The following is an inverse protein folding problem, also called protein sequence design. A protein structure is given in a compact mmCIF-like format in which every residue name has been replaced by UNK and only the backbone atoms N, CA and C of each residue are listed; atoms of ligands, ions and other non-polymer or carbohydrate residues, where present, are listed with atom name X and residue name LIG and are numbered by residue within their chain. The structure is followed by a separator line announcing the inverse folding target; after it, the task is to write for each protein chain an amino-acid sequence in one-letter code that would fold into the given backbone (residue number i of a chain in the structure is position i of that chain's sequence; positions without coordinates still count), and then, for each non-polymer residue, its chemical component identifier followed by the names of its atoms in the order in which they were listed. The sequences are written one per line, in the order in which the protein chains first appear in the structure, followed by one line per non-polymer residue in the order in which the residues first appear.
data_IF_647947960930
#
_entry.id   IF_647947960930
#
_cell.length_a   1.000
_cell.length_b   1.000
_cell.length_c   1.000
_cell.angle_alpha   90.00
_cell.angle_beta   90.00
_cell.angle_gamma   90.00
#
_symmetry.space_group_name_H-M   'P 1'
#
loop_
_entity.id
_entity.type
_entity.pdbx_description
1 polymer ?
#
# COMPACT_ATOMS: atom_id res chain seq x y z
N UNK A 1 -64.14 -4.15 -70.67
CA UNK A 1 -62.88 -3.84 -70.18
C UNK A 1 -62.79 -3.70 -68.26
N UNK A 2 -63.35 -5.09 -67.95
CA UNK A 2 -63.81 -4.96 -66.49
C UNK A 2 -62.59 -5.97 -66.30
N UNK A 3 -62.16 -6.93 -66.58
CA UNK A 3 -61.15 -7.84 -66.30
C UNK A 3 -59.60 -7.44 -66.46
N UNK A 4 -59.39 -6.38 -66.80
CA UNK A 4 -58.00 -5.61 -67.19
C UNK A 4 -57.46 -5.22 -65.76
N UNK A 5 -58.46 -4.53 -65.74
CA UNK A 5 -58.60 -3.66 -63.74
C UNK A 5 -58.47 -4.25 -62.29
N UNK A 6 -59.22 -5.45 -63.04
CA UNK A 6 -59.01 -6.49 -61.67
C UNK A 6 -58.01 -7.19 -62.00
N UNK A 7 -57.10 -7.53 -62.89
CA UNK A 7 -55.40 -8.33 -63.27
C UNK A 7 -54.74 -6.96 -62.44
N UNK A 8 -54.81 -6.32 -63.06
CA UNK A 8 -53.68 -4.79 -62.58
C UNK A 8 -53.95 -4.73 -60.87
N UNK A 9 -54.73 -4.45 -60.07
CA UNK A 9 -55.10 -4.77 -59.17
C UNK A 9 -54.66 -5.74 -57.92
N UNK A 10 -54.66 -7.05 -58.58
CA UNK A 10 -54.24 -8.34 -58.22
C UNK A 10 -52.72 -8.40 -57.77
N UNK A 11 -52.20 -8.06 -58.98
CA UNK A 11 -50.77 -7.54 -59.54
C UNK A 11 -50.33 -6.78 -58.23
N UNK A 12 -50.52 -5.46 -58.30
CA UNK A 12 -50.39 -4.60 -57.01
C UNK A 12 -50.33 -4.98 -55.78
N UNK A 13 -51.35 -5.98 -55.41
CA UNK A 13 -51.81 -5.80 -54.23
C UNK A 13 -50.77 -6.90 -53.77
N UNK A 14 -50.52 -8.03 -54.64
CA UNK A 14 -49.25 -8.99 -54.23
C UNK A 14 -47.81 -8.46 -54.43
N UNK A 15 -47.48 -7.37 -54.83
CA UNK A 15 -46.68 -6.57 -54.70
C UNK A 15 -46.41 -6.14 -53.34
N UNK A 16 -47.77 -5.29 -52.94
CA UNK A 16 -47.72 -4.55 -51.59
C UNK A 16 -47.88 -5.55 -50.26
N UNK A 17 -47.70 -7.05 -50.19
CA UNK A 17 -47.72 -8.35 -49.72
C UNK A 17 -46.84 -8.87 -49.40
N UNK A 18 -46.15 -8.45 -50.74
CA UNK A 18 -44.70 -9.17 -50.35
C UNK A 18 -43.92 -8.10 -49.33
N UNK A 19 -43.73 -6.84 -49.78
CA UNK A 19 -43.43 -5.58 -49.09
C UNK A 19 -43.55 -5.62 -47.82
N UNK A 20 -44.74 -5.68 -47.28
CA UNK A 20 -45.20 -5.39 -45.96
C UNK A 20 -44.74 -7.47 -45.07
N UNK A 21 -44.42 -8.34 -46.29
CA UNK A 21 -43.76 -9.65 -45.07
C UNK A 21 -42.84 -9.39 -45.24
N UNK A 22 -41.53 -8.66 -46.20
CA UNK A 22 -40.38 -8.22 -45.58
C UNK A 22 -40.36 -7.34 -44.70
N UNK A 23 -41.03 -6.06 -44.80
CA UNK A 23 -40.67 -5.13 -43.65
C UNK A 23 -40.85 -6.05 -42.25
N UNK A 24 -42.38 -7.18 -42.45
CA UNK A 24 -42.42 -7.62 -40.40
C UNK A 24 -41.55 -8.28 -40.63
N UNK A 25 -40.44 -9.22 -41.32
CA UNK A 25 -39.60 -10.15 -41.06
C UNK A 25 -38.34 -9.40 -40.43
N UNK A 26 -37.89 -8.39 -40.52
CA UNK A 26 -37.42 -6.92 -40.78
C UNK A 26 -37.50 -6.12 -39.15
N UNK A 27 -38.43 -5.62 -39.09
CA UNK A 27 -38.93 -5.43 -36.96
C UNK A 27 -39.03 -6.38 -36.39
N UNK A 28 -39.70 -8.05 -36.45
CA UNK A 28 -39.38 -8.79 -35.89
C UNK A 28 -37.83 -8.81 -35.34
N UNK A 29 -36.84 -8.86 -36.30
CA UNK A 29 -35.79 -9.28 -36.04
C UNK A 29 -35.08 -7.96 -35.18
N UNK A 30 -35.22 -6.55 -35.60
CA UNK A 30 -34.90 -5.35 -34.65
C UNK A 30 -35.54 -5.51 -33.35
N UNK A 31 -36.57 -6.13 -33.18
CA UNK A 31 -37.35 -6.05 -31.98
C UNK A 31 -36.50 -7.24 -30.91
N UNK A 32 -36.34 -8.79 -31.61
CA UNK A 32 -35.55 -9.08 -30.87
C UNK A 32 -34.09 -9.04 -30.30
N UNK A 33 -33.18 -8.25 -31.37
CA UNK A 33 -32.22 -7.87 -31.14
C UNK A 33 -32.43 -6.51 -29.88
N UNK A 34 -32.89 -5.94 -29.99
CA UNK A 34 -33.30 -4.39 -28.82
C UNK A 34 -33.69 -5.58 -27.22
N UNK A 35 -34.97 -6.27 -27.95
CA UNK A 35 -34.82 -7.39 -26.49
C UNK A 35 -33.65 -8.04 -25.56
N UNK A 36 -32.59 -8.39 -26.21
CA UNK A 36 -31.16 -9.38 -26.18
C UNK A 36 -30.77 -7.63 -25.38
N UNK A 37 -30.49 -6.38 -25.74
CA UNK A 37 -30.02 -5.22 -25.93
C UNK A 37 -30.51 -5.18 -24.20
N UNK A 38 -32.43 -4.75 -23.90
CA UNK A 38 -32.49 -4.57 -22.99
C UNK A 38 -32.44 -5.50 -21.90
N UNK A 39 -32.53 -6.45 -22.22
CA UNK A 39 -32.00 -7.86 -20.77
C UNK A 39 -30.59 -8.48 -20.50
N UNK A 40 -29.42 -7.31 -21.31
CA UNK A 40 -28.22 -7.12 -20.85
C UNK A 40 -27.85 -6.35 -20.32
N UNK A 41 -28.76 -5.06 -20.71
CA UNK A 41 -28.73 -3.77 -19.63
C UNK A 41 -29.36 -3.82 -18.22
N UNK A 42 -30.37 -4.59 -18.40
CA UNK A 42 -31.10 -4.98 -17.27
C UNK A 42 -30.31 -5.79 -15.83
N UNK A 43 -29.86 -6.68 -16.33
CA UNK A 43 -28.38 -7.40 -15.75
C UNK A 43 -27.37 -6.48 -14.93
N UNK A 44 -26.85 -5.95 -16.37
CA UNK A 44 -25.58 -4.88 -15.59
C UNK A 44 -26.47 -3.57 -15.00
N UNK A 45 -27.09 -3.57 -14.74
CA UNK A 45 -28.22 -2.82 -13.79
C UNK A 45 -28.24 -3.46 -12.47
N UNK A 46 -28.84 -4.18 -12.20
CA UNK A 46 -28.66 -5.57 -11.34
C UNK A 46 -27.48 -5.53 -10.57
N UNK A 47 -26.77 -6.06 -11.79
CA UNK A 47 -25.38 -6.23 -10.72
C UNK A 47 -24.86 -5.13 -10.15
N UNK A 48 -24.98 -3.81 -10.76
CA UNK A 48 -24.42 -2.82 -10.39
C UNK A 48 -25.30 -2.28 -8.95
N UNK A 49 -26.69 -2.41 -9.19
CA UNK A 49 -27.44 -2.29 -7.69
C UNK A 49 -27.42 -2.99 -6.76
N UNK A 50 -27.15 -4.58 -6.71
CA UNK A 50 -26.62 -5.41 -5.75
C UNK A 50 -25.29 -5.03 -5.18
N UNK A 51 -24.37 -4.49 -6.23
CA UNK A 51 -22.66 -3.97 -5.14
C UNK A 51 -23.02 -2.35 -4.63
N UNK A 52 -24.02 -1.64 -4.61
CA UNK A 52 -24.49 -0.58 -3.98
C UNK A 52 -25.47 -1.03 -2.55
N UNK A 53 -25.65 -2.38 -2.85
CA UNK A 53 -26.59 -2.34 -1.58
C UNK A 53 -25.53 -3.24 -0.82
N UNK A 54 -24.67 -3.89 -1.31
CA UNK A 54 -22.89 -4.46 -0.53
C UNK A 54 -22.75 -3.49 0.27
N UNK A 55 -22.81 -2.57 -0.39
CA UNK A 55 -21.81 -0.96 0.72
C UNK A 55 -22.99 -0.22 1.51
N UNK A 56 -24.02 -0.22 1.42
CA UNK A 56 -24.96 0.21 2.28
C UNK A 56 -25.15 -0.77 3.12
N UNK A 57 -25.23 -2.07 2.97
CA UNK A 57 -25.47 -3.13 4.50
C UNK A 57 -24.05 -2.84 5.13
N UNK A 58 -23.19 -2.84 5.00
CA UNK A 58 -21.68 -1.93 5.44
C UNK A 58 -21.42 -0.81 6.56
N UNK A 59 -22.13 -0.25 5.88
CA UNK A 59 -22.35 1.30 6.04
C UNK A 59 -23.78 1.97 6.69
N UNK A 60 -25.24 0.85 7.23
CA UNK A 60 -26.27 1.38 7.81
C UNK A 60 -26.65 2.42 7.73
N UNK A 61 -27.41 2.69 6.70
CA UNK A 61 -28.29 4.10 6.78
C UNK A 61 -28.41 3.93 5.39
N UNK A 62 -29.96 4.51 5.65
CA UNK A 62 -30.53 4.63 4.46
C UNK A 62 -30.78 5.97 3.63
N UNK A 63 -30.78 6.91 2.16
CA UNK A 63 -30.99 7.11 1.51
C UNK A 63 -30.53 8.20 0.63
N UNK A 64 -30.55 8.12 -0.34
CA UNK A 64 -30.31 9.14 -2.08
C UNK A 64 -28.89 8.61 -2.36
N UNK A 65 -29.33 8.77 -3.82
CA UNK A 65 -28.08 7.81 -4.67
C UNK A 65 -26.89 8.64 -5.17
N UNK A 66 -27.25 10.00 -4.44
CA UNK A 66 -26.04 10.65 -5.00
C UNK A 66 -25.06 11.49 -3.76
N UNK A 67 -25.55 11.61 -2.55
CA UNK A 67 -25.40 12.21 -1.42
C UNK A 67 -24.32 10.59 -0.93
N UNK A 68 -24.30 9.24 -0.58
CA UNK A 68 -24.09 8.39 -0.08
C UNK A 68 -22.21 8.21 -0.92
N UNK A 69 -22.10 8.53 -2.19
CA UNK A 69 -21.17 8.32 -2.87
C UNK A 69 -20.17 9.67 -2.03
N UNK A 70 -20.38 10.68 -2.86
CA UNK A 70 -19.63 11.70 -1.58
C UNK A 70 -19.27 11.68 -0.88
N UNK A 71 -20.35 11.60 0.41
CA UNK A 71 -19.82 11.10 1.93
C UNK A 71 -18.99 9.75 1.52
N UNK A 72 -19.23 8.90 1.38
CA UNK A 72 -17.96 8.03 1.13
C UNK A 72 -16.06 8.10 0.66
N UNK A 73 -16.81 9.41 -0.23
CA UNK A 73 -14.80 10.05 -1.03
C UNK A 73 -14.86 10.29 0.10
N UNK A 74 -15.48 11.37 0.65
CA UNK A 74 -15.55 12.24 1.84
C UNK A 74 -14.48 11.61 3.06
N UNK A 75 -15.24 10.59 3.56
CA UNK A 75 -15.15 10.19 4.97
C UNK A 75 -13.43 9.15 4.29
N UNK A 76 -13.44 8.67 3.09
CA UNK A 76 -11.98 8.00 2.72
C UNK A 76 -10.97 9.29 2.58
N UNK A 77 -11.40 10.29 2.36
CA UNK A 77 -10.29 11.63 2.40
C UNK A 77 -10.45 11.63 3.44
N UNK A 78 -10.71 11.85 4.73
CA UNK A 78 -10.72 12.30 5.91
C UNK A 78 -10.01 10.99 6.61
N UNK A 79 -10.19 10.03 6.17
CA UNK A 79 -9.41 8.84 6.92
C UNK A 79 -7.81 8.98 6.17
N UNK A 80 -7.39 8.94 5.21
CA UNK A 80 -6.25 9.44 4.49
C UNK A 80 -5.50 10.48 4.83
N UNK A 81 -6.17 11.68 5.14
CA UNK A 81 -5.46 12.88 6.18
C UNK A 81 -5.11 12.49 7.04
N UNK A 82 -5.85 12.19 8.14
CA UNK A 82 -5.61 11.27 9.18
C UNK A 82 -4.23 10.50 9.02
N UNK A 83 -4.30 9.16 8.44
CA UNK A 83 -2.78 8.45 8.33
C UNK A 83 -1.94 9.40 8.02
N UNK A 84 -1.24 10.76 7.08
CA UNK A 84 -0.54 11.46 6.74
C UNK A 84 -0.31 12.05 8.02
N UNK A 85 -1.10 12.64 8.95
CA UNK A 85 -0.72 13.05 9.95
C UNK A 85 0.04 12.05 10.90
N UNK A 86 -0.48 10.85 11.02
CA UNK A 86 -0.08 9.84 11.78
C UNK A 86 1.53 9.18 11.33
N UNK A 87 1.42 9.16 10.06
CA UNK A 87 3.14 8.87 9.21
C UNK A 87 4.13 10.26 10.04
N UNK A 88 3.58 11.57 9.52
CA UNK A 88 4.31 12.32 9.76
C UNK A 88 4.98 12.52 11.45
N UNK A 89 4.07 12.30 12.22
CA UNK A 89 4.01 12.17 13.65
C UNK A 89 5.85 10.97 13.81
N UNK A 90 5.17 9.46 13.30
CA UNK A 90 6.28 8.58 13.22
C UNK A 90 7.29 8.90 13.02
N UNK A 91 7.20 9.65 11.94
CA UNK A 91 9.29 9.98 11.35
C UNK A 91 9.19 10.93 12.29
N UNK A 92 8.62 12.17 12.64
CA UNK A 92 9.45 12.67 13.72
C UNK A 92 9.44 12.08 14.96
N UNK A 93 9.09 11.23 15.06
CA UNK A 93 9.38 10.31 16.62
C UNK A 93 10.87 9.82 16.38
N UNK A 94 10.83 9.03 15.14
CA UNK A 94 12.10 8.18 14.75
C UNK A 94 13.01 9.09 14.33
N UNK A 95 12.76 10.07 13.95
CA UNK A 95 13.95 10.96 13.75
C UNK A 95 14.65 11.48 14.80
N UNK A 96 13.87 12.12 16.17
CA UNK A 96 14.23 12.44 17.10
C UNK A 96 15.05 11.36 17.59
N UNK A 97 14.69 10.03 17.98
CA UNK A 97 15.01 8.73 18.61
C UNK A 97 16.06 8.68 17.78
N UNK A 98 16.48 8.68 16.69
CA UNK A 98 17.73 8.41 16.21
C UNK A 98 19.27 9.78 16.31
N UNK A 99 18.21 10.82 16.88
CA UNK A 99 19.00 11.99 17.16
C UNK A 99 19.64 11.80 18.61
N UNK A 100 19.01 11.36 19.32
CA UNK A 100 18.92 10.25 20.85
C UNK A 100 20.23 9.42 20.55
N UNK A 101 20.26 8.63 20.17
CA UNK A 101 21.06 6.96 19.66
C UNK A 101 22.35 7.54 18.81
N UNK A 102 22.04 8.61 18.29
CA UNK A 102 23.44 9.36 18.07
C UNK A 102 24.26 10.40 18.96
N UNK A 103 23.68 10.69 19.59
CA UNK A 103 24.02 11.39 20.86
C UNK A 103 24.65 10.79 22.17
N UNK A 104 24.34 9.57 22.44
CA UNK A 104 24.53 8.46 22.96
C UNK A 104 25.94 7.92 22.48
N UNK A 105 25.76 7.56 21.27
CA UNK A 105 26.87 6.92 20.63
C UNK A 105 28.08 7.95 20.50
N UNK A 106 27.92 9.09 20.41
CA UNK A 106 28.73 10.41 20.64
C UNK A 106 29.81 10.01 22.09
N UNK A 107 28.96 10.13 22.97
CA UNK A 107 29.42 10.06 24.78
C UNK A 107 30.11 9.08 24.91
N UNK A 108 30.14 7.45 23.66
CA UNK A 108 30.57 6.65 24.43
C UNK A 108 32.52 6.93 23.32
N UNK A 109 31.85 7.73 22.03
CA UNK A 109 33.16 7.75 21.30
C UNK A 109 34.13 8.56 21.71
N UNK A 110 33.59 9.64 22.08
CA UNK A 110 34.37 10.81 22.48
C UNK A 110 34.03 12.14 21.53
N UNK A 111 34.09 12.76 22.27
CA UNK A 111 33.71 14.50 21.71
C UNK A 111 33.96 14.85 19.78
N UNK A 112 35.35 14.05 19.79
CA UNK A 112 36.00 14.73 18.49
C UNK A 112 35.98 13.29 17.60
N UNK A 113 34.79 12.59 17.78
CA UNK A 113 35.05 11.47 16.81
C UNK A 113 33.70 11.29 15.71
N UNK A 114 34.21 11.78 14.40
CA UNK A 114 32.94 11.96 13.52
C UNK A 114 32.61 10.74 12.98
N UNK A 115 30.92 10.59 13.30
CA UNK A 115 30.24 9.09 12.93
C UNK A 115 30.06 9.02 11.51
N UNK A 116 30.52 9.65 10.93
CA UNK A 116 30.23 9.90 9.58
C UNK A 116 31.22 8.65 8.89
N UNK A 117 32.47 9.17 9.20
CA UNK A 117 33.85 8.13 9.40
C UNK A 117 34.07 6.95 9.52
N UNK A 118 33.19 6.73 10.58
CA UNK A 118 33.33 5.81 11.27
C UNK A 118 32.33 4.57 10.40
N UNK A 119 30.82 5.41 10.32
CA UNK A 119 30.56 3.98 8.97
C UNK A 119 30.67 4.30 7.88
N UNK A 120 31.58 4.97 7.47
CA UNK A 120 32.61 4.73 6.47
C UNK A 120 33.68 3.73 5.97
N UNK A 121 34.43 3.52 7.75
CA UNK A 121 35.48 3.03 7.81
C UNK A 121 35.48 2.13 9.11
N UNK A 122 34.72 0.83 9.59
CA UNK A 122 34.56 0.87 10.78
C UNK A 122 35.67 -0.30 12.15
N UNK A 123 37.37 0.04 11.25
CA UNK A 123 38.35 -0.97 11.48
C UNK A 123 39.03 -0.82 12.09
N UNK A 124 39.16 0.60 12.83
CA UNK A 124 39.90 1.47 13.37
C UNK A 124 40.14 1.71 15.07
N UNK A 125 38.76 1.90 14.99
CA UNK A 125 38.04 2.45 16.58
C UNK A 125 37.98 1.98 17.73
N UNK A 126 38.45 2.92 18.63
CA UNK A 126 38.55 2.38 19.95
C UNK A 126 38.13 3.12 20.66
N UNK A 127 36.59 2.74 21.58
CA UNK A 127 35.85 3.60 22.39
C UNK A 127 36.92 3.81 23.26
N UNK A 128 36.44 4.24 23.92
CA UNK A 128 36.47 5.49 25.48
C UNK A 128 36.66 4.75 26.43
N UNK A 129 35.85 4.13 26.78
CA UNK A 129 36.14 2.88 27.87
C UNK A 129 37.25 1.86 27.55
N UNK A 130 37.86 0.88 26.28
CA UNK A 130 38.90 0.52 25.73
C UNK A 130 40.27 1.35 26.20
N UNK A 131 40.18 2.45 25.72
CA UNK A 131 41.26 3.80 25.71
C UNK A 131 41.57 3.92 27.19
N UNK A 132 40.75 4.39 28.37
CA UNK A 132 40.98 3.67 29.45
C UNK A 132 41.60 2.68 30.50
N UNK A 133 40.30 1.42 30.17
CA UNK A 133 41.39 0.82 30.29
C UNK A 133 42.83 0.47 29.88
N UNK A 134 42.98 0.84 28.56
CA UNK A 134 44.15 0.72 28.34
C UNK A 134 45.51 1.16 28.74
N UNK A 135 45.17 2.26 29.37
CA UNK A 135 45.75 3.63 30.22
C UNK A 135 45.93 3.01 32.11
N UNK A 136 45.03 2.70 32.34
CA UNK A 136 44.60 2.10 33.40
C UNK A 136 45.83 0.80 33.81
N UNK A 137 46.21 -0.19 32.83
CA UNK A 137 46.73 -1.07 32.94
C UNK A 137 48.82 -0.73 32.66
N UNK A 138 48.44 0.42 31.87
CA UNK A 138 49.95 1.14 31.73
C UNK A 138 50.40 2.16 33.10
N UNK A 139 49.45 2.79 33.96
CA UNK A 139 49.42 3.28 35.42
C UNK A 139 49.71 2.07 36.45
N UNK A 140 49.07 1.27 36.16
CA UNK A 140 49.14 0.06 37.17
C UNK A 140 50.46 -0.52 37.59
N UNK A 141 51.09 0.04 38.85
CA UNK A 141 52.09 -0.58 39.51
C UNK A 141 52.32 -2.22 39.09
N UNK A 142 54.09 -2.53 38.60
CA UNK A 142 54.12 -3.42 38.46
C UNK A 142 54.24 -4.80 40.11
N UNK A 143 53.48 -5.88 40.02
CA UNK A 143 52.96 -6.97 40.99
C UNK A 143 55.26 -6.81 41.65
N UNK A 144 55.12 -6.84 42.79
CA UNK A 144 56.42 -6.61 43.48
C UNK A 144 57.24 -8.20 43.42
N UNK A 145 58.53 -8.03 42.79
CA UNK A 145 59.17 -9.04 42.72
C UNK A 145 59.39 -9.59 43.68
N UNK A 146 58.96 -11.24 43.32
CA UNK A 146 59.24 -12.34 44.37
C UNK A 146 60.56 -12.88 44.41
N UNK A 147 60.87 -12.61 45.33
CA UNK A 147 61.67 -12.81 46.25
C UNK A 147 62.20 -14.24 46.05
N UNK A 148 63.29 -14.58 44.82
CA UNK A 148 64.03 -15.64 45.06
C UNK A 148 64.45 -16.51 45.87
N UNK A 149 64.25 -17.02 47.48
CA UNK A 149 64.99 -17.12 48.24
C UNK A 149 65.96 -18.27 47.83
N UNK A 150 66.60 -17.81 47.57
CA UNK A 150 68.08 -19.32 47.47
C UNK A 150 68.25 -19.75 48.86
N UNK A 151 67.84 -20.43 49.20
CA UNK A 151 68.31 -21.51 50.42
C UNK A 151 69.90 -21.81 49.92
N UNK A 152 70.59 -21.30 50.62
CA UNK A 152 71.97 -21.81 50.46
C UNK A 152 72.33 -23.06 51.82
N UNK A 153 71.84 -24.13 51.56
CA UNK A 153 72.72 -25.42 51.70
C UNK A 153 73.87 -25.40 51.90
N UNK A 154 75.00 -25.08 53.32
CA UNK A 154 75.82 -25.40 53.21
C UNK A 154 76.01 -25.71 54.76
N UNK A 155 76.41 -27.30 54.60
CA UNK A 155 76.97 -28.14 55.85
C UNK A 155 77.78 -27.81 56.28
N UNK A 156 77.94 -28.63 57.62
CA UNK A 156 78.88 -29.01 58.50
C UNK A 156 78.42 -29.31 60.10
N UNK A 157 78.69 -30.08 60.38
CA UNK A 157 79.45 -31.03 61.25
C UNK A 157 78.86 -32.63 61.19
#
# INVERSE_FOLDING_TARGET
GSGAAAATKIVELSKKIRELSAELEQEKTRTKQQTFRIMALEKEVQKRRQMLCLCNLLSGTTASADSPTIRCLQDKLAAAQLKVVEYRNQVQASKQELKVAQKVLLSELGEDVPLQQLLASPTSFRGRAQQILALQTRVSPPPPPQEQVQVKVQGGT
#
